data_IF_158493875248
#
_entry.id   IF_158493875248
#
_cell.length_a   1.000
_cell.length_b   1.000
_cell.length_c   1.000
_cell.angle_alpha   90.00
_cell.angle_beta   90.00
_cell.angle_gamma   90.00
#
_symmetry.space_group_name_H-M   'P 1'
#
loop_
_entity.id
_entity.type
_entity.pdbx_description
1 polymer ?
#
# COMPACT_ATOMS: atom_id res chain seq x y z
N UNK A 1 -12.20 -15.03 -3.10
CA UNK A 1 -11.28 -13.85 -2.54
C UNK A 1 -10.49 -13.02 -3.90
N UNK A 2 -11.03 -11.58 -4.46
CA UNK A 2 -9.97 -11.17 -5.41
C UNK A 2 -9.16 -10.71 -4.72
N UNK A 3 -8.03 -10.68 -5.71
CA UNK A 3 -6.88 -9.86 -5.71
C UNK A 3 -6.84 -8.72 -6.17
N UNK A 4 -6.02 -7.41 -5.78
CA UNK A 4 -6.65 -6.39 -6.08
C UNK A 4 -4.80 -5.72 -5.81
N UNK A 5 -4.29 -5.00 -7.38
CA UNK A 5 -3.12 -4.06 -6.99
C UNK A 5 -3.13 -2.83 -6.62
N UNK A 6 -1.87 -2.51 -6.21
CA UNK A 6 -2.25 -1.06 -5.94
C UNK A 6 -0.93 0.14 -6.10
N UNK A 7 -0.44 0.71 -6.08
CA UNK A 7 0.95 1.69 -5.96
C UNK A 7 0.56 2.35 -5.11
N UNK A 8 1.64 2.86 -3.92
CA UNK A 8 2.14 3.14 -3.07
C UNK A 8 3.16 4.28 -3.39
N UNK A 9 3.18 5.46 -3.19
CA UNK A 9 4.71 6.17 -3.34
C UNK A 9 4.84 6.92 -2.49
N UNK A 10 5.74 6.65 -1.38
CA UNK A 10 6.17 7.35 -0.22
C UNK A 10 7.40 7.82 -0.21
N UNK A 11 8.21 8.71 0.90
CA UNK A 11 9.42 9.15 1.17
C UNK A 11 10.25 7.71 1.61
N UNK A 12 11.43 7.62 1.51
CA UNK A 12 11.84 6.54 1.90
C UNK A 12 12.76 6.77 2.92
N UNK A 13 12.10 6.23 4.35
CA UNK A 13 12.46 6.20 5.64
C UNK A 13 12.33 4.52 5.82
N UNK A 14 13.63 4.66 7.27
CA UNK A 14 13.51 3.31 7.70
C UNK A 14 12.31 1.94 8.20
N UNK A 15 11.77 2.77 8.49
CA UNK A 15 10.32 2.27 9.01
C UNK A 15 9.14 2.50 8.52
N UNK A 16 8.76 3.26 7.06
CA UNK A 16 7.64 3.60 6.15
C UNK A 16 7.44 1.99 5.39
N UNK A 17 8.07 1.06 5.17
CA UNK A 17 7.39 0.02 4.93
C UNK A 17 7.00 -0.94 5.61
N UNK A 18 7.60 -1.04 7.31
CA UNK A 18 6.58 -1.61 8.26
C UNK A 18 5.70 -1.08 8.99
N UNK A 19 5.51 0.39 8.58
CA UNK A 19 3.93 0.78 8.66
C UNK A 19 3.09 0.86 7.95
N UNK A 20 3.43 0.56 6.47
CA UNK A 20 2.37 0.11 5.59
C UNK A 20 1.87 -0.99 5.48
N UNK A 21 2.78 -2.10 5.74
CA UNK A 21 2.28 -3.66 6.15
C UNK A 21 1.88 -3.92 6.94
N UNK A 22 2.22 -3.03 7.91
CA UNK A 22 0.96 -3.26 9.57
C UNK A 22 -0.12 -2.52 9.53
N UNK A 23 -0.95 -1.31 8.41
CA UNK A 23 -1.69 -1.37 8.54
C UNK A 23 -2.45 -1.92 7.48
N UNK A 24 -2.12 -2.10 6.36
CA UNK A 24 -2.65 -3.64 5.44
C UNK A 24 -3.15 -4.99 6.24
N UNK A 25 -2.24 -5.27 7.05
CA UNK A 25 -2.30 -6.91 7.66
C UNK A 25 -3.92 -6.62 9.04
N UNK A 26 -3.63 -5.32 9.21
CA UNK A 26 -4.41 -4.96 10.61
C UNK A 26 -5.54 -4.53 10.46
N UNK A 27 -5.75 -4.60 8.74
CA UNK A 27 -7.33 -4.20 8.37
C UNK A 27 -7.68 -5.38 7.74
N UNK A 28 -7.24 -6.37 7.61
CA UNK A 28 -7.54 -7.86 7.10
C UNK A 28 -7.52 -7.93 6.03
N UNK A 29 -6.18 -7.58 5.39
CA UNK A 29 -5.68 -7.96 4.17
C UNK A 29 -4.31 -8.60 3.78
N UNK A 30 -4.44 -9.46 2.87
CA UNK A 30 -3.35 -10.79 2.64
C UNK A 30 -2.48 -10.01 1.47
N UNK A 31 -1.38 -9.75 1.96
CA UNK A 31 -0.23 -9.10 1.43
C UNK A 31 0.18 -10.90 0.25
N UNK A 32 0.03 -10.67 -1.41
CA UNK A 32 0.22 -11.89 -1.90
C UNK A 32 1.47 -11.60 -2.88
N UNK A 33 1.75 -10.37 -2.98
CA UNK A 33 2.62 -9.76 -3.93
C UNK A 33 2.97 -8.76 -3.52
N UNK A 34 4.60 -8.33 -3.57
CA UNK A 34 5.32 -6.90 -3.54
C UNK A 34 6.09 -6.98 -4.36
N UNK A 35 6.64 -5.92 -4.72
CA UNK A 35 7.66 -5.05 -5.49
C UNK A 35 8.03 -3.80 -4.85
N UNK A 36 8.82 -3.93 -4.85
CA UNK A 36 9.67 -2.55 -4.30
C UNK A 36 10.59 -1.89 -5.20
N UNK A 37 10.69 -0.66 -5.63
CA UNK A 37 11.30 0.50 -6.55
C UNK A 37 11.81 1.79 -5.62
N UNK A 38 13.44 1.64 -5.55
CA UNK A 38 13.81 3.12 -4.45
C UNK A 38 14.15 3.50 -5.96
N UNK A 39 14.11 5.02 -5.50
CA UNK A 39 14.17 6.02 -6.77
C UNK A 39 14.11 7.42 -6.31
N UNK A 40 15.29 8.29 -6.28
CA UNK A 40 15.60 9.80 -5.50
C UNK A 40 14.95 9.93 -4.71
N UNK A 41 15.17 9.16 -3.95
CA UNK A 41 14.94 9.23 -2.35
C UNK A 41 13.37 9.21 -1.75
N UNK A 42 12.56 8.24 -2.74
CA UNK A 42 11.01 7.62 -2.68
C UNK A 42 10.88 6.30 -3.04
N UNK A 43 10.21 5.94 -2.68
CA UNK A 43 10.23 4.46 -2.81
C UNK A 43 8.61 4.45 -3.07
N UNK A 44 8.51 3.22 -4.17
CA UNK A 44 7.18 2.63 -4.89
C UNK A 44 7.21 1.42 -4.72
N UNK A 45 5.74 1.03 -4.42
CA UNK A 45 5.55 0.04 -3.40
C UNK A 45 4.35 -0.72 -4.53
N UNK A 46 4.48 -1.96 -5.44
CA UNK A 46 3.63 -2.30 -5.85
C UNK A 46 3.03 -3.39 -5.27
N UNK A 47 2.05 -3.10 -4.56
CA UNK A 47 1.15 -4.88 -3.46
C UNK A 47 0.02 -5.22 -4.41
N UNK A 48 -0.05 -6.41 -4.34
CA UNK A 48 -1.26 -6.92 -4.60
C UNK A 48 -1.76 -7.61 -3.22
N UNK A 49 -2.91 -7.67 -2.64
CA UNK A 49 -3.51 -8.17 -1.87
C UNK A 49 -4.69 -9.21 -1.93
N UNK A 50 -4.94 -9.93 -1.28
CA UNK A 50 -6.02 -10.70 -1.30
C UNK A 50 -7.12 -10.21 -0.30
N UNK A 51 -8.20 -10.01 -0.40
CA UNK A 51 -9.49 -9.90 0.68
C UNK A 51 -10.54 -10.33 0.15
N UNK A 52 -11.75 -10.16 1.24
CA UNK A 52 -12.94 -10.04 0.43
C UNK A 52 -13.44 -8.46 1.00
N UNK A 53 -12.68 -7.60 1.60
CA UNK A 53 -13.34 -6.56 1.71
C UNK A 53 -12.42 -5.79 0.65
N UNK A 54 -13.06 -4.73 0.34
CA UNK A 54 -12.82 -3.28 -0.64
C UNK A 54 -11.74 -2.97 -0.42
N UNK A 55 -10.67 -2.64 -1.46
CA UNK A 55 -9.45 -2.49 -1.08
C UNK A 55 -9.44 -0.62 -1.67
N UNK A 56 -10.66 -0.03 -1.38
CA UNK A 56 -11.02 1.34 -1.16
C UNK A 56 -11.10 1.61 -0.34
N UNK A 57 -11.58 0.67 0.80
CA UNK A 57 -11.37 0.76 2.25
C UNK A 57 -10.12 1.18 2.61
N UNK A 58 -8.96 0.51 2.04
CA UNK A 58 -7.75 0.77 2.82
C UNK A 58 -7.15 2.05 2.16
N UNK A 59 -7.01 2.60 1.34
CA UNK A 59 -6.61 3.84 0.49
C UNK A 59 -6.76 4.90 1.58
N UNK A 60 -7.48 5.03 2.25
CA UNK A 60 -7.76 5.92 2.81
C UNK A 60 -7.09 6.22 3.87
N UNK A 61 -6.77 4.98 4.30
CA UNK A 61 -5.70 4.68 5.63
C UNK A 61 -4.53 4.46 5.55
N UNK A 62 -4.02 4.06 4.73
CA UNK A 62 -2.80 4.66 4.16
C UNK A 62 -2.02 5.81 3.86
N UNK A 63 -3.43 6.38 3.01
CA UNK A 63 -3.02 8.08 2.69
C UNK A 63 -2.59 9.21 4.41
N UNK A 64 -3.09 8.84 4.84
CA UNK A 64 -3.41 9.64 6.19
C UNK A 64 -1.49 9.07 6.64
N UNK A 65 -0.62 8.17 6.28
CA UNK A 65 0.70 7.88 7.19
C UNK A 65 1.29 9.21 7.06
N UNK A 66 2.11 9.85 7.48
CA UNK A 66 2.61 10.79 7.38
C UNK A 66 3.80 10.70 6.15
N UNK A 67 4.58 9.96 5.65
CA UNK A 67 5.46 9.21 4.66
C UNK A 67 5.10 9.01 3.64
N UNK A 68 3.65 8.52 3.20
CA UNK A 68 2.95 8.32 2.16
C UNK A 68 2.89 9.20 1.39
N UNK A 69 3.30 9.85 0.35
CA UNK A 69 2.91 10.38 -0.82
C UNK A 69 1.90 10.50 -1.61
N UNK A 70 1.20 9.51 -1.63
CA UNK A 70 0.46 9.17 -2.92
C UNK A 70 0.16 8.12 -2.76
N UNK A 71 -1.52 7.04 -3.37
CA UNK A 71 -1.54 5.92 -3.24
C UNK A 71 -2.74 6.05 -4.48
N UNK A 72 -2.26 4.87 -5.63
CA UNK A 72 -2.82 5.29 -6.76
C UNK A 72 -3.66 3.61 -6.70
N UNK A 73 -4.59 3.25 -6.66
CA UNK A 73 -5.79 2.12 -7.07
C UNK A 73 -6.81 2.25 -8.33
N UNK A 74 -6.61 1.32 -9.23
CA UNK A 74 -7.23 1.48 -10.49
C UNK A 74 -8.35 1.20 -10.02
N UNK A 75 -8.86 0.09 -9.09
CA UNK A 75 -10.18 -0.35 -8.23
C UNK A 75 -11.01 0.78 -7.83
N UNK A 76 -10.34 1.63 -7.59
CA UNK A 76 -10.98 2.52 -6.44
C UNK A 76 -10.70 3.91 -7.19
N UNK A 77 -11.27 4.30 -8.40
CA UNK A 77 -11.85 5.89 -8.84
C UNK A 77 -13.13 6.01 -8.53
#
# INVERSE_FOLDING_TARGET
MANTEFTIVANHRPEVLERILRVVRHRGYTITEMKMKLENEKVWFDLTVASQRDVCLLVPQLKKLFDVIDVTCESCE
#
